data_IF_529470886447
#
_entry.id   IF_529470886447
#
_cell.length_a   1.000
_cell.length_b   1.000
_cell.length_c   1.000
_cell.angle_alpha   90.00
_cell.angle_beta   90.00
_cell.angle_gamma   90.00
#
_symmetry.space_group_name_H-M   'P 1'
#
loop_
_entity.id
_entity.type
_entity.pdbx_description
1 polymer ?
#
# COMPACT_ATOMS: atom_id res chain seq x y z
N UNK A 1 10.21 3.99 -25.48
CA UNK A 1 11.11 5.01 -25.57
C UNK A 1 11.04 5.99 -24.55
N UNK A 2 11.65 6.33 -23.45
CA UNK A 2 12.04 6.90 -22.42
C UNK A 2 12.59 8.69 -22.62
N UNK A 3 12.26 9.05 -23.61
CA UNK A 3 13.34 10.10 -24.09
C UNK A 3 14.80 10.36 -24.51
N UNK A 4 14.86 9.06 -24.71
CA UNK A 4 15.82 8.30 -24.93
C UNK A 4 16.92 9.01 -26.72
N UNK A 5 17.85 9.62 -26.16
CA UNK A 5 18.86 10.60 -27.11
C UNK A 5 18.86 12.16 -26.95
N UNK A 6 17.84 13.19 -25.65
CA UNK A 6 17.50 13.87 -25.80
C UNK A 6 18.03 14.28 -24.56
N UNK A 7 19.09 15.46 -24.07
CA UNK A 7 19.69 16.12 -22.77
C UNK A 7 18.94 16.29 -21.90
N UNK A 8 17.52 17.11 -22.57
CA UNK A 8 16.90 17.43 -20.99
C UNK A 8 15.17 16.94 -21.42
N UNK A 9 15.07 16.28 -20.40
CA UNK A 9 13.42 15.53 -20.22
C UNK A 9 12.87 16.18 -19.16
N UNK A 10 11.57 16.91 -19.06
CA UNK A 10 10.45 17.35 -18.42
C UNK A 10 10.02 16.89 -17.88
N UNK A 11 8.76 17.17 -16.74
CA UNK A 11 7.64 16.37 -16.62
C UNK A 11 6.50 17.63 -17.26
N UNK A 12 5.08 17.10 -17.45
CA UNK A 12 4.03 18.26 -17.64
C UNK A 12 3.60 18.54 -16.43
N UNK A 13 3.15 19.27 -16.20
CA UNK A 13 2.17 20.27 -14.48
C UNK A 13 1.68 19.21 -13.78
N UNK A 14 0.88 18.63 -15.26
CA UNK A 14 0.24 17.10 -14.09
C UNK A 14 1.17 16.49 -13.27
N UNK A 15 1.77 15.82 -13.94
CA UNK A 15 2.68 14.46 -13.25
C UNK A 15 3.83 15.71 -12.54
N UNK A 16 3.91 16.84 -12.72
CA UNK A 16 4.87 17.56 -11.72
C UNK A 16 4.47 17.88 -10.05
N UNK A 17 2.96 18.02 -10.32
CA UNK A 17 1.79 18.01 -9.09
C UNK A 17 2.03 16.81 -8.63
N UNK A 18 1.59 15.45 -9.11
CA UNK A 18 1.60 14.29 -8.63
C UNK A 18 2.91 14.11 -7.45
N UNK A 19 4.07 14.15 -8.40
CA UNK A 19 5.44 13.76 -7.87
C UNK A 19 5.67 15.13 -6.89
N UNK A 20 4.68 16.12 -6.35
CA UNK A 20 5.40 17.06 -5.30
C UNK A 20 4.01 16.59 -4.14
N UNK A 21 2.71 16.21 -4.61
CA UNK A 21 2.28 15.64 -4.02
C UNK A 21 2.26 14.41 -3.04
N UNK A 22 3.19 13.28 -3.87
CA UNK A 22 3.94 12.20 -3.15
C UNK A 22 5.06 12.66 -2.26
N UNK A 23 6.14 13.57 -2.87
CA UNK A 23 6.87 13.74 -1.90
C UNK A 23 6.72 14.22 -0.71
N UNK A 24 5.91 15.04 -0.61
CA UNK A 24 5.07 15.99 0.92
C UNK A 24 4.94 14.19 1.09
N UNK A 25 4.50 13.49 0.96
CA UNK A 25 4.08 12.16 1.81
C UNK A 25 5.32 11.26 2.27
N UNK A 26 5.80 11.34 1.08
CA UNK A 26 6.98 9.83 1.20
C UNK A 26 8.52 10.54 2.04
N UNK A 27 8.62 11.81 2.13
CA UNK A 27 10.21 12.67 2.64
C UNK A 27 10.00 13.49 3.43
N UNK A 28 9.31 14.32 3.44
CA UNK A 28 8.59 15.06 5.43
C UNK A 28 7.60 15.31 5.15
N UNK A 29 6.66 13.87 5.53
CA UNK A 29 5.04 13.90 5.77
C UNK A 29 4.86 14.75 7.41
N UNK A 30 3.88 15.47 7.22
CA UNK A 30 2.95 15.78 8.50
C UNK A 30 2.64 14.39 9.47
N UNK A 31 3.08 14.29 10.76
CA UNK A 31 2.96 13.56 11.63
C UNK A 31 1.97 13.56 12.80
N UNK A 32 0.92 12.75 12.94
CA UNK A 32 0.80 11.49 12.91
C UNK A 32 0.32 11.26 11.08
N UNK A 33 1.01 10.32 10.66
CA UNK A 33 0.65 10.30 9.18
C UNK A 33 0.02 8.57 9.34
N UNK A 34 -0.90 8.70 8.27
CA UNK A 34 -1.96 7.60 8.00
C UNK A 34 -2.25 7.09 7.08
N UNK A 35 -1.53 5.59 6.63
CA UNK A 35 -2.05 5.17 5.52
C UNK A 35 -3.52 4.34 5.26
N UNK A 36 -3.93 4.29 4.45
CA UNK A 36 -5.21 3.57 4.27
C UNK A 36 -4.95 2.58 3.24
N UNK A 37 -5.42 1.33 3.32
CA UNK A 37 -5.27 0.11 2.40
C UNK A 37 -6.36 -0.42 2.16
N UNK A 38 -6.95 -0.46 0.41
CA UNK A 38 -8.04 -1.34 0.75
C UNK A 38 -7.41 -2.31 -0.48
N UNK A 39 -8.94 -3.22 -1.01
CA UNK A 39 -8.32 -3.99 -1.99
C UNK A 39 -9.33 -5.19 -1.96
N UNK A 40 -9.17 -6.27 -3.12
CA UNK A 40 -9.61 -7.76 -2.81
C UNK A 40 -8.46 -8.79 -2.51
N UNK A 41 -7.30 -8.69 -2.56
CA UNK A 41 -5.79 -9.35 -2.35
C UNK A 41 -4.58 -8.80 -1.64
N UNK A 42 -4.60 -9.64 -0.80
CA UNK A 42 -3.23 -8.73 0.08
C UNK A 42 -2.34 -9.10 -0.42
N UNK A 43 -1.68 -10.44 -1.47
CA UNK A 43 -0.73 -10.69 -2.21
C UNK A 43 -0.35 -9.92 -3.13
N UNK A 44 -1.64 -8.68 -4.04
CA UNK A 44 -1.41 -7.55 -5.09
C UNK A 44 -0.62 -6.67 -4.10
N UNK A 45 -0.67 -6.00 -2.76
CA UNK A 45 -0.24 -5.18 -1.90
C UNK A 45 0.72 -5.46 -1.15
N UNK A 46 1.54 -6.38 -1.04
CA UNK A 46 2.24 -6.93 0.12
C UNK A 46 3.50 -5.98 0.15
N UNK A 47 4.20 -5.56 -1.14
CA UNK A 47 5.51 -5.00 -1.04
C UNK A 47 4.89 -3.42 -0.83
N UNK A 48 3.74 -3.02 -0.73
CA UNK A 48 3.25 -1.57 -0.49
C UNK A 48 3.23 -1.50 0.79
N UNK A 49 2.88 -2.50 1.75
CA UNK A 49 3.02 -2.78 3.11
C UNK A 49 3.40 -2.52 3.68
N UNK A 50 4.59 -3.53 3.13
CA UNK A 50 6.17 -3.44 3.51
C UNK A 50 6.89 -1.92 3.51
N UNK A 51 6.41 -1.63 2.13
CA UNK A 51 7.36 -0.28 2.32
C UNK A 51 6.72 0.72 2.94
N UNK A 52 5.75 0.95 3.52
CA UNK A 52 4.97 1.66 4.12
C UNK A 52 4.85 1.91 5.85
N UNK A 53 5.40 0.14 5.85
CA UNK A 53 4.83 0.31 7.45
C UNK A 53 6.62 0.80 8.29
N UNK A 54 7.58 0.97 7.57
CA UNK A 54 8.51 1.61 7.91
C UNK A 54 8.36 3.37 7.95
N UNK A 55 7.49 3.99 7.14
CA UNK A 55 7.15 5.30 7.43
C UNK A 55 5.87 5.98 7.97
N UNK A 56 4.88 5.06 8.30
CA UNK A 56 3.59 5.52 8.67
C UNK A 56 3.34 5.31 10.27
N UNK A 57 2.42 5.77 11.19
CA UNK A 57 2.09 5.74 12.16
C UNK A 57 1.02 4.92 12.02
N UNK A 58 0.28 5.31 11.12
CA UNK A 58 -1.14 4.19 11.71
C UNK A 58 -1.56 3.91 10.05
N UNK A 59 -2.14 2.11 10.08
CA UNK A 59 -2.19 1.82 8.88
C UNK A 59 -3.17 1.20 9.05
N UNK A 60 -4.37 1.31 8.26
CA UNK A 60 -5.72 0.85 8.51
C UNK A 60 -5.98 -0.02 6.85
N UNK A 61 -6.47 -1.16 6.94
CA UNK A 61 -6.35 -2.17 6.49
C UNK A 61 -8.31 -2.52 6.09
N UNK A 62 -8.81 -2.25 4.98
CA UNK A 62 -10.40 -2.31 4.77
C UNK A 62 -9.99 -3.33 3.34
N UNK A 63 -11.71 -3.33 3.04
CA UNK A 63 -12.05 -3.92 2.08
C UNK A 63 -11.99 -5.63 2.11
N UNK A 64 -11.76 -5.99 1.01
CA UNK A 64 -11.85 -7.62 1.07
C UNK A 64 -10.65 -8.27 1.34
N UNK A 65 -9.52 -7.37 1.53
CA UNK A 65 -8.03 -7.83 1.57
C UNK A 65 -8.40 -7.85 3.35
N UNK A 66 -9.08 -7.23 4.22
CA UNK A 66 -9.50 -7.40 5.73
C UNK A 66 -9.84 -8.73 6.39
N UNK A 67 -10.04 -9.38 5.56
CA UNK A 67 -10.75 -10.75 5.83
C UNK A 67 -9.26 -11.89 6.20
N UNK A 68 -8.72 -11.55 4.99
CA UNK A 68 -7.40 -12.28 5.19
C UNK A 68 -6.98 -12.28 6.56
N UNK A 69 -6.38 -10.41 7.02
CA UNK A 69 -6.22 -10.44 8.77
C UNK A 69 -6.55 -11.12 9.30
N UNK A 70 -7.68 -10.63 9.67
CA UNK A 70 -9.08 -10.72 10.28
C UNK A 70 -9.01 -12.66 10.78
N UNK A 71 -8.65 -13.26 9.34
CA UNK A 71 -9.49 -14.76 9.52
C UNK A 71 -8.09 -14.95 10.09
N UNK A 72 -6.46 -14.86 9.94
CA UNK A 72 -5.49 -15.11 10.06
C UNK A 72 -5.18 -14.92 11.79
N UNK A 73 -5.38 -13.65 11.73
CA UNK A 73 -4.57 -13.23 13.01
C UNK A 73 -5.81 -13.61 14.42
N UNK A 74 -7.23 -13.88 14.04
CA UNK A 74 -7.96 -13.50 14.75
C UNK A 74 -8.75 -15.20 14.89
N UNK A 75 -8.75 -16.16 13.73
CA UNK A 75 -9.28 -16.60 13.47
C UNK A 75 -10.93 -16.94 13.20
N UNK A 76 -10.91 -15.80 12.72
CA UNK A 76 -12.65 -15.42 12.31
C UNK A 76 -13.24 -16.18 11.25
N UNK A 77 -14.22 -16.18 11.52
CA UNK A 77 -15.28 -16.95 10.58
C UNK A 77 -15.55 -16.07 9.63
N UNK A 78 -14.98 -15.76 8.05
CA UNK A 78 -15.38 -15.11 7.20
C UNK A 78 -16.48 -15.39 6.47
N UNK A 79 -16.99 -16.49 6.54
CA UNK A 79 -18.10 -17.34 5.63
C UNK A 79 -17.46 -16.77 3.94
N UNK A 80 -17.98 -16.70 3.28
CA UNK A 80 -18.16 -16.22 1.57
C UNK A 80 -17.44 -15.20 1.41
N UNK A 81 -17.04 -14.40 2.08
CA UNK A 81 -15.93 -13.36 1.97
C UNK A 81 -14.60 -13.41 1.31
N UNK A 82 -14.14 -12.89 0.83
CA UNK A 82 -12.13 -12.66 -0.08
C UNK A 82 -11.46 -13.13 0.87
N UNK A 83 -10.93 -14.40 0.95
CA UNK A 83 -9.76 -14.92 1.39
C UNK A 83 -8.40 -15.19 0.47
N UNK A 84 -7.56 -14.38 0.50
CA UNK A 84 -6.07 -14.94 -0.38
C UNK A 84 -5.86 -15.32 0.60
N UNK A 85 -4.93 -16.89 -0.36
CA UNK A 85 -4.52 -17.66 0.68
C UNK A 85 -2.88 -17.91 0.60
N UNK A 86 -2.45 -16.96 -0.51
CA UNK A 86 -1.26 -17.12 -0.69
C UNK A 86 -0.23 -15.34 0.04
N UNK A 87 -1.83 -14.66 0.39
CA UNK A 87 -1.32 -13.44 1.39
C UNK A 87 -1.54 -13.76 2.44
N UNK A 88 -2.15 -14.82 2.93
CA UNK A 88 -2.63 -15.90 4.39
C UNK A 88 -1.14 -15.60 5.42
N UNK A 89 0.14 -16.28 4.09
CA UNK A 89 1.59 -16.57 4.56
C UNK A 89 1.88 -15.78 4.91
N UNK A 90 1.69 -14.76 4.13
CA UNK A 90 2.75 -13.18 5.13
C UNK A 90 2.08 -12.57 5.98
N UNK A 91 0.74 -12.64 6.00
CA UNK A 91 -0.30 -12.13 7.18
C UNK A 91 1.29 -12.35 8.40
N UNK A 92 1.60 -12.95 8.91
CA UNK A 92 2.44 -13.10 10.05
C UNK A 92 3.55 -12.46 10.22
N UNK A 93 4.01 -12.01 9.08
CA UNK A 93 5.34 -11.07 8.80
C UNK A 93 5.21 -9.67 8.74
N UNK A 94 3.86 -9.22 8.87
CA UNK A 94 3.39 -7.95 8.75
C UNK A 94 3.24 -7.29 9.79
N UNK A 95 2.81 -8.28 11.11
CA UNK A 95 2.39 -7.80 12.25
C UNK A 95 3.49 -8.16 13.22
#
# INVERSE_FOLDING_TARGET
MMGDGYPIKCSGFLVAKELEAFGKVLESPDRPLTAILGGAKVSDKILLIKNLLDRVNIMIIGGGMAFTFIKVLQGTSIGGSLFDEEGAKIVPEIM
#
